data_IF_890778567796
#
_entry.id   IF_890778567796
#
_cell.length_a   1.000
_cell.length_b   1.000
_cell.length_c   1.000
_cell.angle_alpha   90.00
_cell.angle_beta   90.00
_cell.angle_gamma   90.00
#
_symmetry.space_group_name_H-M   'P 1'
#
loop_
_entity.id
_entity.type
_entity.pdbx_description
1 polymer ?
#
# COMPACT_ATOMS: atom_id res chain seq x y z
N UNK A 1 2.27 -12.48 5.06
CA UNK A 1 2.61 -11.28 4.17
C UNK A 1 1.72 -10.12 4.08
N UNK A 2 2.71 -9.19 3.15
CA UNK A 2 1.38 -8.02 3.08
C UNK A 2 1.95 -7.26 1.79
N UNK A 3 0.51 -6.85 1.37
CA UNK A 3 1.25 -5.84 0.04
C UNK A 3 0.81 -4.53 0.33
N UNK A 4 1.75 -3.58 -0.35
CA UNK A 4 1.22 -2.02 -0.06
C UNK A 4 0.44 -1.96 -1.14
N UNK A 5 -0.34 -0.85 -0.90
CA UNK A 5 -1.78 -1.27 -1.98
C UNK A 5 -1.19 0.74 -1.88
N UNK A 6 -1.48 1.27 -3.66
CA UNK A 6 -1.80 3.21 -3.59
C UNK A 6 -3.02 3.09 -3.74
N UNK A 7 -3.77 4.05 -3.34
CA UNK A 7 -5.05 4.58 -4.08
C UNK A 7 -5.02 5.56 -4.51
N UNK A 8 -5.42 5.71 -5.75
CA UNK A 8 -5.54 6.88 -6.82
C UNK A 8 -6.64 7.77 -6.54
N UNK A 9 -6.86 9.07 -7.07
CA UNK A 9 -7.83 9.75 -7.10
C UNK A 9 -8.73 9.61 -7.82
N UNK A 10 -8.49 8.75 -9.37
CA UNK A 10 -9.07 8.49 -10.13
C UNK A 10 -10.14 6.45 -9.85
N UNK A 11 -9.70 6.38 -8.72
CA UNK A 11 -10.25 4.85 -8.09
C UNK A 11 -9.50 4.03 -8.89
N UNK A 12 -7.89 4.66 -9.20
CA UNK A 12 -7.54 3.18 -9.14
C UNK A 12 -6.54 2.73 -8.30
N UNK A 13 -6.13 1.56 -9.03
CA UNK A 13 -5.42 0.70 -7.20
C UNK A 13 -3.86 0.25 -7.83
N UNK A 14 -2.78 0.81 -7.12
CA UNK A 14 -1.17 -0.55 -7.83
C UNK A 14 -0.75 -0.77 -6.20
N UNK A 15 -0.37 -1.94 -6.85
CA UNK A 15 0.53 -2.77 -6.08
C UNK A 15 2.49 -2.49 -5.75
N UNK A 16 2.37 -1.67 -4.87
CA UNK A 16 3.38 -0.25 -5.15
C UNK A 16 4.40 -1.63 -4.20
N UNK A 17 4.38 -2.30 -3.25
CA UNK A 17 4.80 -3.83 -3.00
C UNK A 17 4.10 -4.95 -2.66
N UNK A 18 4.70 -6.08 -3.22
CA UNK A 18 4.07 -7.39 -2.69
C UNK A 18 4.81 -8.04 -2.03
N UNK A 19 4.17 -9.11 -1.11
CA UNK A 19 5.00 -10.40 -0.47
C UNK A 19 5.68 -9.85 0.33
N UNK A 20 5.32 -8.63 1.49
CA UNK A 20 6.79 -7.94 2.02
C UNK A 20 6.49 -7.90 3.46
N UNK A 21 7.29 -8.03 4.09
CA UNK A 21 6.73 -7.91 6.03
C UNK A 21 6.02 -6.81 6.31
N UNK A 22 5.64 -6.94 7.56
CA UNK A 22 4.76 -5.96 7.58
C UNK A 22 5.86 -4.74 7.86
N UNK A 23 6.62 -4.57 9.05
CA UNK A 23 7.83 -4.15 9.10
C UNK A 23 7.64 -2.93 7.90
N UNK A 24 8.32 -3.78 7.19
CA UNK A 24 8.75 -3.60 5.56
C UNK A 24 7.31 -3.01 4.72
N UNK A 25 6.46 -3.11 4.80
CA UNK A 25 5.13 -2.31 4.74
C UNK A 25 4.58 -0.78 5.06
N UNK A 26 4.88 -1.03 6.83
CA UNK A 26 5.21 0.01 7.46
C UNK A 26 6.12 1.44 7.20
N UNK A 27 6.87 0.68 6.94
CA UNK A 27 8.45 1.74 6.27
C UNK A 27 7.68 2.25 5.30
N UNK A 28 7.22 1.27 4.22
CA UNK A 28 6.68 1.94 2.31
C UNK A 28 5.42 2.82 2.80
N UNK A 29 4.46 2.43 3.75
CA UNK A 29 3.88 3.34 3.96
C UNK A 29 4.41 4.92 4.32
N UNK A 30 4.86 4.86 5.41
CA UNK A 30 5.62 5.82 5.99
C UNK A 30 6.12 6.93 5.87
N UNK A 31 7.20 6.01 4.88
CA UNK A 31 8.05 6.57 3.17
C UNK A 31 6.82 7.42 2.50
N UNK A 32 6.03 6.89 1.98
CA UNK A 32 5.15 7.08 0.65
C UNK A 32 3.98 8.84 1.78
N UNK A 33 3.50 8.17 2.38
CA UNK A 33 2.73 9.58 3.32
C UNK A 33 3.49 10.46 3.78
N UNK A 34 5.32 10.63 3.99
CA UNK A 34 5.80 11.89 4.49
C UNK A 34 6.91 12.45 3.10
N UNK A 35 6.33 11.88 2.17
CA UNK A 35 7.20 12.17 0.35
C UNK A 35 6.12 12.39 -0.56
N UNK A 36 4.66 12.86 0.18
CA UNK A 36 3.33 12.85 -0.42
C UNK A 36 2.98 13.72 -1.60
N UNK A 37 4.33 14.37 -1.72
CA UNK A 37 4.23 15.66 -2.55
C UNK A 37 5.20 15.33 -3.73
N UNK A 38 5.86 14.40 -3.48
CA UNK A 38 6.62 13.24 -4.82
C UNK A 38 6.12 12.40 -5.22
N UNK A 39 4.88 11.91 -5.06
CA UNK A 39 3.62 11.37 -5.35
C UNK A 39 2.22 12.04 -6.01
N UNK A 40 2.69 13.93 -5.63
CA UNK A 40 1.47 14.40 -5.91
C UNK A 40 1.10 14.24 -7.40
N UNK A 41 2.39 13.98 -7.86
CA UNK A 41 2.26 13.65 -9.52
C UNK A 41 1.65 12.93 -9.90
N UNK A 42 1.04 11.69 -9.24
CA UNK A 42 0.68 10.84 -9.38
C UNK A 42 -0.62 10.48 -8.71
N UNK A 43 -1.60 11.88 -7.90
CA UNK A 43 -2.69 11.71 -7.40
C UNK A 43 -3.57 10.31 -6.30
N UNK A 44 -1.61 10.40 -5.58
CA UNK A 44 -2.28 9.27 -4.62
C UNK A 44 -2.85 9.90 -3.49
N UNK A 45 -3.93 9.00 -3.10
CA UNK A 45 -5.14 10.06 -2.17
C UNK A 45 -4.69 8.79 -0.97
N UNK A 46 -4.63 8.15 -0.92
CA UNK A 46 -4.01 7.08 0.43
C UNK A 46 -3.04 5.87 0.02
N UNK A 47 -2.60 5.11 1.11
CA UNK A 47 -1.72 3.99 1.31
C UNK A 47 -2.34 2.91 2.51
N UNK A 48 -2.61 1.31 1.47
CA UNK A 48 -3.60 0.59 2.59
C UNK A 48 -2.78 -0.38 2.44
N UNK A 49 -2.32 -1.00 3.61
CA UNK A 49 -1.37 -2.11 3.77
C UNK A 49 -2.77 -3.24 3.91
N UNK A 50 -2.51 -4.16 2.80
CA UNK A 50 -3.24 -5.51 2.86
C UNK A 50 -2.54 -6.86 3.80
N UNK A 51 -2.95 -7.38 4.40
CA UNK A 51 -2.23 -8.47 4.36
C UNK A 51 -2.91 -9.37 3.48
N UNK A 52 -1.86 -10.31 2.99
CA UNK A 52 -2.02 -11.23 1.84
C UNK A 52 -1.54 -12.71 2.70
N UNK A 53 -1.47 -12.57 3.67
CA UNK A 53 -1.21 -14.02 4.54
C UNK A 53 -1.55 -14.86 5.63
N UNK A 54 -2.40 -15.90 5.06
CA UNK A 54 -3.13 -17.26 5.78
C UNK A 54 -4.64 -17.22 6.13
N UNK A 55 -5.03 -17.77 5.14
CA UNK A 55 -6.92 -17.71 5.48
C UNK A 55 -7.64 -16.63 5.16
N UNK A 56 -8.39 -16.26 3.91
CA UNK A 56 -9.80 -16.17 3.61
C UNK A 56 -10.37 -17.99 3.58
N UNK A 57 -10.17 -18.32 4.66
CA UNK A 57 -10.74 -20.24 5.17
C UNK A 57 -12.25 -19.00 5.34
N UNK A 58 -12.77 -18.42 4.47
CA UNK A 58 -14.61 -18.83 4.66
C UNK A 58 -15.09 -19.75 4.33
N UNK A 59 -15.38 -20.76 5.28
CA UNK A 59 -15.83 -21.69 5.49
C UNK A 59 -16.64 -21.88 6.77
#
# INVERSE_FOLDING_TARGET
MNNVILHYQDGRTFICAEGVTLARAEEIKAHVESNREDFSYRDVVAVEIKHTGGNDETN
#
